data_IF_318782115588
#
_entry.id   IF_318782115588
#
_cell.length_a   1.000
_cell.length_b   1.000
_cell.length_c   1.000
_cell.angle_alpha   90.00
_cell.angle_beta   90.00
_cell.angle_gamma   90.00
#
_symmetry.space_group_name_H-M   'P 1'
#
loop_
_entity.id
_entity.type
_entity.pdbx_description
1 polymer ?
#
# COMPACT_ATOMS: atom_id res chain seq x y z
N UNK A 1 13.00 6.17 7.23
CA UNK A 1 11.95 6.13 5.97
C UNK A 1 11.84 4.90 4.92
N UNK A 2 12.93 4.54 5.03
CA UNK A 2 13.43 3.04 3.81
C UNK A 2 12.92 2.10 4.16
N UNK A 3 13.06 1.31 5.82
CA UNK A 3 12.79 0.36 6.65
C UNK A 3 11.29 0.43 6.47
N UNK A 4 10.84 1.51 6.86
CA UNK A 4 8.87 1.44 7.49
C UNK A 4 8.59 0.72 5.71
N UNK A 5 9.03 1.72 4.42
CA UNK A 5 8.04 1.48 3.11
C UNK A 5 8.74 -0.27 2.61
N UNK A 6 9.87 -0.79 3.53
CA UNK A 6 9.91 -2.28 3.27
C UNK A 6 9.06 -3.08 3.87
N UNK A 7 8.83 -2.42 5.13
CA UNK A 7 7.93 -3.49 5.98
C UNK A 7 6.16 -3.35 5.18
N UNK A 8 6.17 -2.14 4.80
CA UNK A 8 4.94 -1.91 4.16
C UNK A 8 4.41 -2.49 2.74
N UNK A 9 5.44 -2.86 2.10
CA UNK A 9 5.71 -3.84 0.82
C UNK A 9 5.51 -5.01 1.23
N UNK A 10 6.06 -5.62 2.46
CA UNK A 10 5.41 -6.96 2.74
C UNK A 10 4.19 -7.34 2.86
N UNK A 11 4.07 -5.93 3.92
CA UNK A 11 2.66 -6.27 4.38
C UNK A 11 1.31 -6.07 3.08
N UNK A 12 1.70 -5.15 2.21
CA UNK A 12 1.04 -5.37 1.44
C UNK A 12 0.69 -6.69 0.15
N UNK A 13 2.07 -7.07 0.15
CA UNK A 13 1.78 -8.17 -0.89
C UNK A 13 1.43 -9.65 0.45
N UNK A 14 1.41 -9.49 1.62
CA UNK A 14 1.17 -10.53 2.25
C UNK A 14 -0.91 -10.15 2.49
N UNK A 15 -1.27 -9.00 2.31
CA UNK A 15 -2.60 -8.58 2.07
C UNK A 15 -3.42 -8.13 0.64
N UNK A 16 -2.44 -9.20 -0.34
CA UNK A 16 -3.17 -8.48 -1.84
C UNK A 16 -4.27 -8.57 -1.93
N UNK A 17 -4.91 -9.98 -1.48
CA UNK A 17 -6.22 -10.64 -1.63
C UNK A 17 -7.32 -10.04 -1.14
N UNK A 18 -6.50 -9.27 -0.22
CA UNK A 18 -7.89 -8.34 0.82
C UNK A 18 -8.86 -7.77 0.03
N UNK A 19 -10.17 -7.55 0.54
CA UNK A 19 -10.93 -6.90 -0.40
C UNK A 19 -10.28 -5.07 -0.21
N UNK A 20 -10.49 -4.48 -1.56
CA UNK A 20 -10.02 -2.98 -1.40
C UNK A 20 -9.93 -1.87 -0.19
N UNK A 21 -10.98 -2.37 0.23
CA UNK A 21 -11.61 -1.37 1.45
C UNK A 21 -10.86 -1.10 2.67
N UNK A 22 -10.73 -2.81 2.95
CA UNK A 22 -10.06 -3.38 4.12
C UNK A 22 -8.33 -2.72 4.15
N UNK A 23 -8.33 -2.76 2.38
CA UNK A 23 -6.59 -2.31 2.65
C UNK A 23 -6.80 -0.72 2.79
N UNK A 24 -7.49 -0.04 2.04
CA UNK A 24 -7.26 1.11 2.56
C UNK A 24 -7.09 1.99 4.02
N UNK A 25 -8.34 1.09 4.75
CA UNK A 25 -8.20 1.27 5.98
C UNK A 25 -7.38 0.90 7.09
N UNK A 26 -6.59 0.00 6.59
CA UNK A 26 -5.26 -0.49 6.77
C UNK A 26 -4.05 0.26 6.89
N UNK A 27 -3.97 1.00 5.74
CA UNK A 27 -3.36 1.98 5.04
C UNK A 27 -3.45 3.30 5.60
N UNK A 28 -4.77 4.09 5.98
CA UNK A 28 -5.06 5.55 6.72
C UNK A 28 -4.70 5.04 8.34
N UNK A 29 -4.74 3.63 8.81
CA UNK A 29 -4.38 3.61 10.28
C UNK A 29 -2.76 3.75 10.09
N UNK A 30 -1.95 3.33 9.48
CA UNK A 30 -0.53 3.83 9.42
C UNK A 30 -0.42 4.91 9.34
N UNK A 31 -0.72 5.63 8.01
CA UNK A 31 -0.99 6.83 7.47
C UNK A 31 -0.71 8.06 9.34
N UNK A 32 -2.28 7.58 10.05
CA UNK A 32 -2.21 8.37 10.82
C UNK A 32 -1.57 8.02 12.23
N UNK A 33 -1.12 7.10 12.25
CA UNK A 33 -0.09 6.49 13.37
C UNK A 33 0.91 6.95 13.09
N UNK A 34 1.62 6.96 11.44
CA UNK A 34 2.95 7.84 11.51
C UNK A 34 3.05 9.36 11.82
N UNK A 35 1.85 10.06 11.52
CA UNK A 35 1.25 11.39 11.61
C UNK A 35 1.39 11.70 12.91
N UNK A 36 0.43 11.01 13.82
CA UNK A 36 0.52 11.03 15.20
C UNK A 36 1.82 11.66 15.81
N UNK A 37 2.99 10.71 15.27
CA UNK A 37 4.55 10.77 16.37
C UNK A 37 5.43 11.79 15.22
N UNK A 38 5.15 11.88 14.03
CA UNK A 38 6.31 12.91 13.51
C UNK A 38 5.10 14.47 13.04
N UNK A 39 4.27 14.72 13.37
CA UNK A 39 3.96 15.58 12.64
C UNK A 39 4.48 17.04 13.52
N UNK A 40 5.43 17.23 12.72
CA UNK A 40 5.82 18.70 13.57
C UNK A 40 6.21 19.63 12.18
N UNK A 41 6.47 21.31 12.07
CA UNK A 41 6.20 21.89 10.88
C UNK A 41 7.43 21.72 10.14
N UNK A 42 8.62 21.29 10.64
CA UNK A 42 9.52 21.32 9.72
C UNK A 42 9.72 19.95 9.11
N UNK A 43 8.62 19.05 9.32
CA UNK A 43 9.11 17.64 8.65
C UNK A 43 7.80 17.19 7.67
N UNK A 44 6.67 18.00 7.31
CA UNK A 44 5.43 18.23 6.56
C UNK A 44 6.44 17.51 5.00
N UNK A 45 7.35 18.13 4.50
CA UNK A 45 7.87 17.70 3.21
C UNK A 45 7.74 15.88 3.67
N UNK A 46 8.50 15.45 4.26
CA UNK A 46 8.74 14.10 4.56
C UNK A 46 7.82 13.41 4.59
N UNK A 47 6.60 13.78 5.75
CA UNK A 47 5.08 13.33 5.76
C UNK A 47 4.53 13.22 4.79
N UNK A 48 4.59 14.13 3.68
CA UNK A 48 3.79 13.86 2.22
C UNK A 48 4.63 13.06 1.34
N UNK A 49 5.62 12.86 1.46
CA UNK A 49 6.64 11.73 0.72
C UNK A 49 6.55 10.54 0.90
N UNK A 50 6.26 10.50 2.60
CA UNK A 50 5.63 8.73 2.77
C UNK A 50 4.24 8.52 2.15
N UNK A 51 3.56 9.48 2.68
CA UNK A 51 2.14 9.18 2.14
C UNK A 51 2.03 8.77 0.84
N UNK A 52 2.70 9.74 -0.04
CA UNK A 52 2.78 9.10 -1.31
C UNK A 52 3.62 7.95 -1.94
N UNK A 53 4.90 7.51 -1.72
CA UNK A 53 5.09 6.51 -1.16
C UNK A 53 4.35 5.48 -1.13
N UNK A 54 3.24 5.06 0.11
CA UNK A 54 2.70 4.41 0.42
C UNK A 54 1.98 3.93 -0.76
N UNK A 55 1.04 5.11 -1.27
CA UNK A 55 -0.18 5.39 -2.22
C UNK A 55 0.58 4.32 -3.35
N UNK A 56 1.41 4.72 -3.92
CA UNK A 56 2.23 4.15 -5.18
C UNK A 56 2.72 2.56 -4.86
N UNK A 57 2.74 2.65 -4.05
CA UNK A 57 3.12 0.95 -3.46
C UNK A 57 1.96 0.17 -3.32
N UNK A 58 0.73 0.79 -3.10
CA UNK A 58 -0.29 0.11 -3.16
C UNK A 58 -0.86 0.07 -4.74
N UNK A 59 -0.71 1.09 -5.38
CA UNK A 59 -1.30 0.94 -6.50
C UNK A 59 -0.73 -0.34 -7.27
N UNK A 60 1.00 -0.13 -7.47
CA UNK A 60 1.94 -1.21 -8.13
C UNK A 60 1.44 -2.61 -7.29
N UNK A 61 0.76 -2.74 -6.16
CA UNK A 61 0.31 -4.28 -6.01
C UNK A 61 -0.69 -4.75 -6.29
N UNK A 62 -2.15 -3.37 -6.45
CA UNK A 62 -3.41 -4.07 -7.04
C UNK A 62 -2.84 -4.03 -8.76
N UNK A 63 -2.23 -3.09 -8.92
CA UNK A 63 -2.25 -3.66 -10.83
C UNK A 63 -0.98 -5.26 -11.24
N UNK A 64 -0.85 -5.17 -10.01
CA UNK A 64 0.06 -7.28 -9.93
C UNK A 64 -1.13 -7.93 -10.01
N UNK A 65 -1.86 -7.52 -8.92
CA UNK A 65 -3.10 -8.66 -8.52
C UNK A 65 -3.72 -8.61 -9.59
N UNK A 66 -4.35 -8.06 -10.43
CA UNK A 66 -5.28 -7.30 -11.83
C UNK A 66 -4.61 -8.63 -12.52
N UNK A 67 -3.46 -8.24 -12.83
CA UNK A 67 -2.65 -9.37 -13.81
C UNK A 67 -2.76 -10.64 -13.47
N UNK A 68 -2.45 -11.09 -12.53
CA UNK A 68 -2.09 -12.26 -11.99
C UNK A 68 -4.20 -13.11 -12.03
N UNK A 69 -4.92 -12.22 -11.60
CA UNK A 69 -6.45 -12.91 -11.67
C UNK A 69 -6.75 -12.68 -12.93
N UNK A 70 -6.45 -11.44 -14.13
CA UNK A 70 -6.45 -11.72 -15.57
C UNK A 70 -6.22 -12.96 -16.45
N UNK A 71 -5.02 -13.19 -15.55
CA UNK A 71 -4.46 -14.35 -16.14
C UNK A 71 -4.84 -15.74 -16.22
N UNK A 72 -5.77 -15.59 -15.09
CA UNK A 72 -6.47 -17.00 -14.75
C UNK A 72 -7.64 -17.51 -15.15
N UNK A 73 -8.21 -16.03 -16.05
CA UNK A 73 -9.27 -16.33 -17.16
C UNK A 73 -9.19 -16.84 -18.38
N UNK A 74 -8.33 -16.93 -18.67
CA UNK A 74 -8.29 -17.04 -19.71
C UNK A 74 -8.08 -18.67 -19.72
N UNK A 75 -7.76 -19.42 -18.68
CA UNK A 75 -7.57 -21.27 -18.81
C UNK A 75 -9.28 -21.99 -18.01
N UNK A 76 -10.11 -20.98 -18.08
CA UNK A 76 -10.95 -21.53 -17.47
C UNK A 76 -12.49 -21.53 -18.85
N UNK A 77 -11.87 -21.60 -20.30
CA UNK A 77 -12.76 -21.65 -21.13
C UNK A 77 -11.73 -22.71 -22.17
N UNK A 78 -12.39 -23.90 -21.84
CA UNK A 78 -12.44 -24.92 -22.69
C UNK A 78 -13.12 -26.43 -22.68
#
# INVERSE_FOLDING_TARGET
MRAKLKDIKADLRRRMHWPISQQGKWLSQIVGGHFAYFAVPTNIRALTAFRYRMVDLWLRSLRRRSQKDGATWERSRS
#
